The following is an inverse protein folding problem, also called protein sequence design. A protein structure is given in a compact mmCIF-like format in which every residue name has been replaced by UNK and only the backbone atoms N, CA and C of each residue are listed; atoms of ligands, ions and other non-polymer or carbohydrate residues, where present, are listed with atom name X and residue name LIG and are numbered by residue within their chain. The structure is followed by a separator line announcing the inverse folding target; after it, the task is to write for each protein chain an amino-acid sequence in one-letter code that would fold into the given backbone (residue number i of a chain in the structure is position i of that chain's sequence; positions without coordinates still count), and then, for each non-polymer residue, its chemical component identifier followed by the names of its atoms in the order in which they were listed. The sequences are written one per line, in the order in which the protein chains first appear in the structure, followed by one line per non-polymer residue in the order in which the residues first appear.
data_IF_231984264112
#
_entry.id   IF_231984264112
#
_cell.length_a   1.000
_cell.length_b   1.000
_cell.length_c   1.000
_cell.angle_alpha   90.00
_cell.angle_beta   90.00
_cell.angle_gamma   90.00
#
_symmetry.space_group_name_H-M   'P 1'
#
loop_
_entity.id
_entity.type
_entity.pdbx_description
1 polymer ?
#
# COMPACT_ATOMS: atom_id res chain seq x y z
N UNK A 1 -0.96 11.93 25.03
CA UNK A 1 0.09 13.22 24.41
C UNK A 1 -1.09 13.18 23.40
N UNK A 2 -1.99 14.19 22.90
CA UNK A 2 -2.41 14.13 21.88
C UNK A 2 -1.41 14.80 20.69
N UNK A 3 -1.09 14.54 19.49
CA UNK A 3 -0.56 14.87 18.59
C UNK A 3 -1.19 16.03 17.91
N UNK A 4 -1.09 17.45 18.31
CA UNK A 4 -2.12 18.27 17.57
C UNK A 4 -1.10 18.52 15.96
N UNK A 5 -2.11 17.89 14.90
CA UNK A 5 -1.71 17.93 13.68
C UNK A 5 -2.13 19.22 13.24
N UNK A 6 -1.38 20.21 12.91
CA UNK A 6 -1.86 21.59 12.27
C UNK A 6 -2.61 21.61 10.78
N UNK A 7 -3.64 22.12 11.12
CA UNK A 7 -4.61 21.93 9.70
C UNK A 7 -3.52 22.71 8.78
N UNK A 8 -3.56 22.37 7.04
CA UNK A 8 -2.71 22.88 6.51
C UNK A 8 -1.17 22.59 6.30
N UNK A 9 -0.50 21.85 7.23
CA UNK A 9 0.30 21.43 6.65
C UNK A 9 0.78 20.72 5.59
N UNK A 10 -0.38 19.91 4.70
CA UNK A 10 0.22 19.01 3.71
C UNK A 10 0.17 20.03 2.32
N UNK A 11 -0.60 20.84 2.77
CA UNK A 11 -0.26 21.98 1.48
C UNK A 11 0.86 22.55 1.81
N UNK A 12 1.32 23.47 2.52
CA UNK A 12 2.54 24.04 2.92
C UNK A 12 3.69 23.27 2.72
N UNK A 13 3.74 22.11 3.11
CA UNK A 13 4.93 21.04 2.79
C UNK A 13 5.19 20.92 1.47
N UNK A 14 4.14 20.22 0.51
CA UNK A 14 4.08 19.87 -0.96
C UNK A 14 4.42 21.12 -1.38
N UNK A 15 4.29 22.62 -1.02
CA UNK A 15 4.35 23.55 -1.95
C UNK A 15 5.85 24.25 -1.71
N UNK A 16 6.39 23.67 -0.21
CA UNK A 16 8.02 24.54 0.11
C UNK A 16 9.02 23.10 -0.03
N UNK A 17 8.06 22.29 -0.43
CA UNK A 17 8.97 21.27 -0.72
C UNK A 17 9.63 21.12 -2.32
N UNK A 18 9.27 21.95 -3.05
CA UNK A 18 9.70 21.79 -4.01
C UNK A 18 11.60 21.54 -4.73
N UNK A 19 12.31 22.00 -4.10
CA UNK A 19 13.71 21.67 -4.20
C UNK A 19 14.47 20.47 -3.38
N UNK A 20 13.33 19.91 -2.17
CA UNK A 20 14.04 19.10 -1.32
C UNK A 20 13.48 17.12 -2.03
N UNK A 21 15.46 16.71 -1.94
CA UNK A 21 15.21 15.30 -2.66
C UNK A 21 14.65 14.61 -1.85
N UNK A 22 14.03 13.68 -1.74
CA UNK A 22 12.96 12.68 -1.68
C UNK A 22 11.88 12.57 -0.34
N UNK A 23 10.70 12.96 -1.82
CA UNK A 23 9.30 13.16 -0.96
C UNK A 23 8.83 12.05 0.07
N UNK A 24 8.74 12.22 1.55
CA UNK A 24 8.44 10.32 2.45
C UNK A 24 6.97 10.84 3.08
N UNK A 25 5.71 10.39 2.56
CA UNK A 25 4.18 10.26 2.88
C UNK A 25 3.44 9.35 4.15
N UNK A 26 3.64 9.55 5.39
CA UNK A 26 2.85 8.71 5.52
C UNK A 26 1.25 8.89 5.85
N UNK A 27 0.24 8.13 5.69
CA UNK A 27 -0.55 8.79 5.93
C UNK A 27 -1.25 7.57 6.60
N UNK A 28 -2.17 7.28 7.69
CA UNK A 28 -2.78 7.04 8.50
C UNK A 28 -3.82 7.44 9.39
N UNK A 29 -4.98 7.75 8.96
CA UNK A 29 -6.09 8.47 9.53
C UNK A 29 -7.84 7.69 9.54
N UNK A 30 -7.22 7.19 11.00
CA UNK A 30 -8.56 6.75 11.65
C UNK A 30 -9.86 7.99 11.34
N UNK A 31 -9.76 9.55 11.26
CA UNK A 31 -10.16 10.42 11.35
C UNK A 31 -10.26 11.42 10.94
N UNK A 32 -10.41 12.24 9.81
CA UNK A 32 -10.98 13.50 9.60
C UNK A 32 -11.79 13.76 7.86
N UNK A 33 -12.75 14.31 8.11
CA UNK A 33 -13.25 14.86 6.52
C UNK A 33 -12.43 16.06 6.26
N UNK A 34 -11.47 15.86 4.90
CA UNK A 34 -10.80 16.55 4.41
C UNK A 34 -9.68 15.64 3.94
N UNK A 35 -9.67 14.39 3.96
CA UNK A 35 -8.49 13.48 3.40
C UNK A 35 -8.57 13.29 2.12
N UNK A 36 -9.80 13.25 0.91
CA UNK A 36 -9.78 13.35 -0.02
C UNK A 36 -9.41 14.18 -1.03
N UNK A 37 -9.58 15.46 -0.99
CA UNK A 37 -8.34 16.27 -1.45
C UNK A 37 -7.10 16.43 -1.14
N UNK A 38 -6.70 15.27 0.50
CA UNK A 38 -5.06 15.29 0.28
C UNK A 38 -4.95 14.44 -0.52
N UNK A 39 -5.47 13.00 -0.94
CA UNK A 39 -5.30 12.03 -1.96
C UNK A 39 -5.45 12.53 -2.84
N UNK A 40 -6.08 13.60 -3.77
CA UNK A 40 -5.99 14.32 -5.13
C UNK A 40 -4.89 14.45 -5.20
N UNK A 41 -4.52 15.60 -4.02
CA UNK A 41 -2.85 16.34 -4.28
C UNK A 41 -1.72 15.42 -4.13
N UNK A 42 -2.04 14.41 -3.41
CA UNK A 42 -0.81 13.59 -3.42
C UNK A 42 -0.53 12.76 -4.62
N UNK A 43 -1.60 11.88 -5.46
CA UNK A 43 -1.81 11.53 -6.71
C UNK A 43 -0.84 12.31 -7.58
N UNK A 44 -1.20 14.09 -7.57
CA UNK A 44 -0.56 14.89 -8.63
C UNK A 44 1.19 15.00 -8.82
N UNK A 45 1.29 14.39 -7.22
CA UNK A 45 2.78 14.52 -6.67
C UNK A 45 3.82 13.00 -7.20
N UNK A 46 2.61 12.14 -7.37
CA UNK A 46 3.61 10.84 -7.47
C UNK A 46 4.82 10.73 -8.43
N UNK A 47 5.21 11.75 -9.29
CA UNK A 47 6.22 11.68 -10.19
C UNK A 47 7.47 11.95 -8.73
N UNK A 48 7.56 12.82 -7.47
CA UNK A 48 8.51 12.83 -7.02
C UNK A 48 8.71 12.50 -5.69
N UNK A 49 7.30 11.29 -5.50
CA UNK A 49 7.31 10.80 -4.33
C UNK A 49 8.50 9.40 -4.26
N UNK A 50 9.40 9.57 -2.81
CA UNK A 50 10.02 7.91 -2.90
C UNK A 50 9.83 7.38 -2.05
N UNK A 51 8.77 7.94 -0.87
CA UNK A 51 8.29 6.99 0.03
C UNK A 51 6.98 7.55 0.29
N UNK A 52 6.21 6.10 -0.18
CA UNK A 52 4.42 6.34 0.26
C UNK A 52 4.45 5.27 1.01
N UNK A 53 4.20 5.80 2.42
CA UNK A 53 2.83 4.66 3.33
C UNK A 53 1.46 5.50 3.48
N UNK A 54 0.48 4.41 2.94
CA UNK A 54 -0.66 4.45 3.21
C UNK A 54 -1.37 3.29 3.94
N UNK A 55 -2.34 3.11 5.23
CA UNK A 55 -3.02 2.32 5.91
C UNK A 55 -4.44 3.11 6.25
N UNK A 56 -5.52 1.81 6.44
CA UNK A 56 -6.57 2.24 6.74
C UNK A 56 -7.66 2.24 5.37
N UNK A 57 -8.23 3.11 5.51
CA UNK A 57 -9.51 3.37 5.00
C UNK A 57 -8.94 4.04 3.27
N UNK A 58 -7.80 4.99 3.34
CA UNK A 58 -7.55 5.95 2.31
C UNK A 58 -6.83 4.86 1.07
N UNK A 59 -6.18 3.90 1.79
CA UNK A 59 -5.51 2.80 0.96
C UNK A 59 -6.18 2.49 -0.53
N UNK A 60 -7.75 2.17 -0.04
CA UNK A 60 -8.63 2.03 -0.96
C UNK A 60 -8.93 3.46 -2.09
N UNK A 61 -9.45 3.95 -1.40
CA UNK A 61 -9.15 5.33 -2.20
C UNK A 61 -8.49 6.00 -3.07
N UNK A 62 -6.84 6.04 -2.63
CA UNK A 62 -5.60 6.10 -3.14
C UNK A 62 -5.38 4.79 -4.45
N UNK A 63 -6.01 3.53 -4.36
CA UNK A 63 -5.39 2.89 -5.13
C UNK A 63 -5.91 2.90 -6.29
N UNK A 64 -7.59 3.20 -6.65
CA UNK A 64 -8.71 3.70 -7.17
C UNK A 64 -8.22 5.04 -8.07
N UNK A 65 -7.59 6.26 -7.67
CA UNK A 65 -7.06 7.24 -8.27
C UNK A 65 -5.32 6.86 -8.23
N UNK A 66 -4.39 6.50 -8.03
CA UNK A 66 -3.40 6.19 -8.10
C UNK A 66 -2.76 5.79 -9.66
N UNK A 67 -3.55 6.36 -10.64
CA UNK A 67 -3.45 5.67 -12.35
C UNK A 67 -2.32 7.08 -13.16
N UNK A 68 -1.55 7.08 -12.53
CA UNK A 68 -0.14 8.30 -12.92
C UNK A 68 1.08 7.23 -12.67
N UNK A 69 1.99 7.58 -13.52
CA UNK A 69 3.10 6.49 -13.27
C UNK A 69 4.17 7.50 -12.19
N UNK A 70 4.62 6.67 -11.06
CA UNK A 70 5.33 7.10 -10.06
C UNK A 70 7.02 6.58 -10.19
N UNK A 71 7.45 7.37 -11.34
CA UNK A 71 8.99 6.85 -11.60
C UNK A 71 9.96 6.90 -10.04
N UNK A 72 9.67 7.93 -9.35
CA UNK A 72 10.82 8.10 -8.46
C UNK A 72 10.49 7.01 -7.16
N UNK A 73 9.24 6.56 -7.03
CA UNK A 73 8.58 6.26 -5.69
C UNK A 73 10.01 4.36 -5.72
N UNK A 74 10.40 4.51 -4.33
CA UNK A 74 11.55 3.69 -3.77
C UNK A 74 11.05 2.73 -2.66
N UNK A 75 10.16 3.14 -1.57
CA UNK A 75 9.23 2.36 -1.02
C UNK A 75 7.93 2.70 -1.26
N UNK A 76 7.26 1.41 -0.83
CA UNK A 76 5.89 1.32 -1.36
C UNK A 76 5.26 0.74 0.43
N UNK A 77 4.56 0.85 1.14
CA UNK A 77 3.99 0.54 2.17
C UNK A 77 2.36 0.87 1.96
N UNK A 78 1.48 -0.37 1.66
CA UNK A 78 0.31 -0.22 1.76
C UNK A 78 -0.72 -1.30 2.64
N UNK A 79 -1.48 -0.48 3.67
CA UNK A 79 -2.30 -1.36 4.42
C UNK A 79 -3.60 -1.18 4.42
N UNK A 80 -4.71 -2.12 4.71
CA UNK A 80 -6.17 -2.28 4.97
C UNK A 80 -6.33 -1.93 6.25
N UNK A 81 -5.81 -2.07 7.25
CA UNK A 81 -5.74 -1.88 8.74
C UNK A 81 -4.78 -0.53 9.04
N UNK A 82 -5.98 0.17 10.19
CA UNK A 82 -5.15 1.38 10.70
C UNK A 82 -4.19 0.35 11.37
N UNK A 83 -2.43 1.69 11.79
CA UNK A 83 -1.74 0.52 12.62
C UNK A 83 -1.83 0.55 14.08
N UNK A 84 -3.34 1.22 14.75
CA UNK A 84 -3.62 1.21 15.93
C UNK A 84 -4.81 0.21 16.37
N UNK A 85 -5.28 -0.02 17.45
CA UNK A 85 -5.94 -0.82 18.45
C UNK A 85 -6.86 -1.16 18.01
N UNK A 86 -7.74 0.27 17.62
CA UNK A 86 -9.48 0.81 18.08
C UNK A 86 -10.13 1.05 16.94
N UNK A 87 -10.26 0.69 15.32
CA UNK A 87 -11.43 0.92 14.27
C UNK A 87 -12.06 -0.03 14.08
N UNK A 88 -13.25 -0.32 14.59
CA UNK A 88 -14.28 -1.55 13.83
C UNK A 88 -15.00 -0.92 13.21
N UNK A 89 -14.66 0.12 12.62
CA UNK A 89 -16.25 0.59 11.80
C UNK A 89 -16.08 0.66 10.68
N UNK A 90 -15.57 0.59 9.79
CA UNK A 90 -15.40 0.69 8.41
C UNK A 90 -15.30 -1.05 7.50
N UNK A 91 -16.20 -1.62 7.45
CA UNK A 91 -15.83 -2.94 6.67
C UNK A 91 -15.38 -2.78 5.60
N UNK A 92 -14.18 -3.60 5.20
CA UNK A 92 -13.43 -3.36 4.15
C UNK A 92 -14.01 -4.01 3.20
N UNK A 93 -14.22 -3.50 1.45
CA UNK A 93 -14.66 -4.30 0.65
C UNK A 93 -13.85 -5.80 0.91
N UNK A 94 -14.65 -7.04 0.98
CA UNK A 94 -14.34 -8.37 0.81
C UNK A 94 -13.38 -8.79 -0.15
N UNK A 95 -13.65 -8.20 -1.42
CA UNK A 95 -13.11 -8.21 -2.72
C UNK A 95 -11.90 -7.40 -3.30
N UNK A 96 -11.62 -6.78 -2.32
CA UNK A 96 -10.47 -5.48 -3.03
C UNK A 96 -9.24 -6.58 -3.48
N UNK A 97 -8.76 -5.84 -4.53
CA UNK A 97 -7.25 -6.46 -4.47
C UNK A 97 -6.68 -5.51 -5.67
N UNK A 98 -5.61 -5.06 -4.78
CA UNK A 98 -4.66 -3.97 -5.61
C UNK A 98 -4.99 -3.78 -7.46
N UNK A 99 -5.10 -2.97 -7.85
CA UNK A 99 -4.83 -2.58 -9.31
C UNK A 99 -3.48 -3.31 -9.97
N UNK A 100 -3.74 -3.63 -11.27
CA UNK A 100 -2.95 -4.27 -11.47
C UNK A 100 -1.68 -3.10 -12.71
N UNK A 101 -2.40 -2.22 -12.39
CA UNK A 101 -1.85 -0.84 -13.73
C UNK A 101 -1.73 0.33 -12.48
N UNK A 102 -1.75 0.23 -11.35
CA UNK A 102 -1.23 0.81 -9.73
C UNK A 102 0.04 1.62 -11.06
N UNK A 103 0.15 2.81 -11.00
CA UNK A 103 0.94 3.69 -11.10
C UNK A 103 0.88 3.73 -12.75
N UNK A 104 0.36 3.72 -13.52
CA UNK A 104 0.22 3.18 -14.84
C UNK A 104 1.06 1.76 -15.41
N UNK A 105 1.23 1.11 -14.18
CA UNK A 105 2.70 -0.09 -14.18
C UNK A 105 3.93 0.87 -14.13
N UNK A 106 3.67 1.92 -13.96
CA UNK A 106 5.24 2.64 -14.35
C UNK A 106 6.38 2.78 -12.84
N UNK A 107 6.88 2.15 -12.24
CA UNK A 107 7.73 2.17 -10.90
C UNK A 107 8.90 1.69 -10.82
N UNK A 108 9.73 2.02 -12.13
CA UNK A 108 11.16 1.78 -12.01
C UNK A 108 12.12 1.82 -10.70
N UNK A 109 11.80 2.51 -9.90
CA UNK A 109 13.09 2.44 -8.68
C UNK A 109 12.57 1.66 -7.92
N UNK A 110 11.11 1.08 -7.87
CA UNK A 110 10.93 0.40 -6.44
C UNK A 110 11.32 -0.59 -6.31
N UNK A 111 12.14 -0.97 -4.54
CA UNK A 111 13.05 -1.38 -4.26
C UNK A 111 12.11 -2.36 -3.09
N UNK A 112 10.97 -1.40 -2.33
CA UNK A 112 11.16 -2.03 -1.00
C UNK A 112 9.04 -2.01 -1.18
N UNK A 113 8.72 -3.29 -0.97
CA UNK A 113 7.16 -3.21 -1.04
C UNK A 113 6.88 -3.85 0.08
N UNK A 114 5.52 -3.33 0.56
CA UNK A 114 5.23 -3.80 1.84
C UNK A 114 3.56 -3.77 1.84
N UNK A 115 3.23 -5.00 1.74
CA UNK A 115 1.41 -5.14 1.58
C UNK A 115 0.85 -5.54 2.81
N UNK A 116 0.57 -5.11 3.68
CA UNK A 116 -0.76 -5.50 4.81
C UNK A 116 -2.26 -5.78 4.53
N UNK A 117 -3.05 -6.79 4.20
CA UNK A 117 -4.00 -7.11 4.07
C UNK A 117 -4.87 -6.41 2.90
N UNK A 118 -3.64 -6.35 2.07
CA UNK A 118 -4.28 -5.97 0.57
C UNK A 118 -3.36 -7.33 -0.67
N UNK A 119 -4.30 -8.10 -0.95
CA UNK A 119 -4.51 -9.41 -2.09
C UNK A 119 -3.50 -8.09 -3.38
N UNK A 120 -2.51 -8.86 -4.05
CA UNK A 120 -1.87 -8.80 -5.19
C UNK A 120 -1.92 -9.69 -6.40
N UNK A 121 -2.28 -9.27 -7.77
CA UNK A 121 -2.08 -10.25 -8.62
C UNK A 121 -0.67 -10.29 -9.14
N UNK A 122 -0.38 -11.67 -9.51
CA UNK A 122 0.78 -12.29 -9.20
C UNK A 122 1.68 -11.43 -10.47
N UNK A 123 0.81 -10.99 -11.45
CA UNK A 123 1.58 -10.79 -12.35
C UNK A 123 1.37 -8.82 -12.53
N UNK A 124 1.27 -7.69 -11.10
CA UNK A 124 1.80 -7.14 -10.94
C UNK A 124 3.03 -6.81 -11.31
N UNK A 125 3.09 -5.14 -12.13
CA UNK A 125 4.37 -4.39 -12.11
C UNK A 125 4.97 -4.38 -11.00
N UNK A 126 4.55 -3.99 -9.76
CA UNK A 126 4.49 -3.61 -8.81
C UNK A 126 5.54 -5.08 -8.03
N UNK A 127 5.38 -5.76 -8.37
CA UNK A 127 6.14 -7.70 -8.47
C UNK A 127 7.44 -7.31 -9.18
N UNK A 128 8.42 -6.40 -8.99
CA UNK A 128 9.14 -6.33 -10.32
C UNK A 128 10.66 -7.33 -9.61
N UNK A 129 11.47 -7.06 -10.78
CA UNK A 129 13.12 -7.42 -10.69
C UNK A 129 13.65 -6.75 -9.84
N UNK A 130 13.16 -5.25 -9.55
CA UNK A 130 14.29 -4.58 -8.56
C UNK A 130 13.84 -4.55 -7.05
N UNK A 131 13.30 -5.36 -7.21
CA UNK A 131 12.46 -5.01 -5.42
C UNK A 131 13.85 -6.28 -4.54
N UNK A 132 14.13 -5.26 -3.76
CA UNK A 132 14.98 -6.02 -2.44
C UNK A 132 14.32 -6.87 -0.93
N UNK A 133 13.19 -5.84 -0.86
CA UNK A 133 12.69 -6.45 -0.06
C UNK A 133 11.22 -5.90 -0.46
N UNK A 134 10.16 -7.53 0.04
CA UNK A 134 9.08 -7.96 -0.03
C UNK A 134 8.07 -8.35 1.25
N UNK A 135 7.35 -7.51 1.55
CA UNK A 135 6.19 -8.12 2.95
C UNK A 135 5.20 -8.42 2.37
N UNK A 136 4.63 -9.62 2.25
CA UNK A 136 3.30 -9.89 2.41
C UNK A 136 2.33 -10.15 3.51
N UNK A 137 1.67 -9.63 4.74
CA UNK A 137 1.29 -9.75 5.65
C UNK A 137 -0.61 -9.71 5.52
N UNK A 138 -1.04 -10.77 5.97
CA UNK A 138 -2.30 -10.99 6.03
C UNK A 138 -2.88 -10.20 6.93
N UNK A 139 -3.61 -9.31 6.95
CA UNK A 139 -4.06 -8.65 8.20
C UNK A 139 -4.95 -9.78 9.14
N UNK A 140 -5.39 -8.51 10.10
CA UNK A 140 -6.46 -9.63 11.17
C UNK A 140 -7.47 -10.60 10.26
N UNK A 141 -8.04 -11.27 10.53
CA UNK A 141 -8.81 -12.50 9.88
C UNK A 141 -10.58 -11.73 9.64
N UNK A 142 -10.90 -11.06 10.88
CA UNK A 142 -11.97 -10.62 10.66
C UNK A 142 -12.43 -9.41 9.84
N UNK A 143 -11.00 -8.99 8.71
CA UNK A 143 -11.48 -8.09 7.70
C UNK A 143 -10.62 -8.62 6.40
N UNK A 144 -10.63 -9.42 6.22
CA UNK A 144 -9.65 -10.68 4.87
C UNK A 144 -11.31 -11.22 4.08
N UNK A 145 -10.35 -11.11 2.83
CA UNK A 145 -11.39 -11.70 2.06
C UNK A 145 -11.55 -13.23 2.34
N UNK A 146 -12.34 -13.60 1.57
CA UNK A 146 -12.89 -15.90 1.70
C UNK A 146 -11.25 -16.45 0.88
N UNK A 147 -10.54 -16.12 0.14
CA UNK A 147 -9.66 -16.21 -0.55
C UNK A 147 -8.09 -16.29 0.02
N UNK A 148 -7.07 -17.21 -1.10
CA UNK A 148 -5.74 -16.99 -0.59
C UNK A 148 -4.98 -15.97 -1.28
N UNK A 149 -3.88 -14.43 -0.39
CA UNK A 149 -3.34 -14.02 -1.40
C UNK A 149 -2.62 -14.03 -2.10
N UNK A 150 -2.36 -15.07 -2.43
CA UNK A 150 -1.62 -15.82 -3.67
C UNK A 150 -1.61 -17.24 -3.04
N UNK A 151 -1.90 -18.34 -4.67
CA UNK A 151 -1.52 -19.41 -4.16
C UNK A 151 0.75 -20.00 -3.89
N UNK A 152 0.81 -20.62 -3.91
CA UNK A 152 2.19 -21.40 -3.50
C UNK A 152 2.95 -21.37 -4.84
N UNK A 153 2.15 -21.79 -5.55
CA UNK A 153 2.28 -21.67 -7.37
C UNK A 153 2.91 -20.36 -8.12
N UNK A 154 1.83 -19.92 -7.63
CA UNK A 154 2.19 -18.17 -8.14
C UNK A 154 3.36 -17.07 -7.23
N UNK A 155 3.48 -18.22 -5.90
CA UNK A 155 4.51 -16.88 -5.16
C UNK A 155 5.71 -17.60 -5.27
N UNK A 156 5.78 -19.10 -5.78
CA UNK A 156 7.02 -19.64 -6.27
C UNK A 156 7.26 -18.80 -7.71
N UNK A 157 6.73 -18.65 -8.37
CA UNK A 157 6.43 -18.24 -9.78
C UNK A 157 6.92 -16.58 -9.68
N UNK A 158 5.82 -15.66 -8.76
CA UNK A 158 6.66 -14.08 -8.28
C UNK A 158 8.14 -14.12 -7.79
N UNK A 159 8.57 -14.96 -7.27
CA UNK A 159 10.15 -15.29 -6.12
C UNK A 159 10.82 -15.41 -7.40
N UNK A 160 10.93 -16.29 -8.40
CA UNK A 160 11.93 -16.09 -8.98
C UNK A 160 12.06 -15.34 -10.19
N UNK A 161 11.19 -14.66 -10.73
CA UNK A 161 11.52 -13.38 -11.27
C UNK A 161 12.23 -11.96 -10.21
N UNK A 162 12.81 -12.64 -8.60
CA UNK A 162 13.20 -11.66 -7.87
C UNK A 162 14.16 -11.47 -8.06
N UNK A 163 15.19 -11.55 -8.99
CA UNK A 163 16.84 -11.86 -8.67
C UNK A 163 17.18 -11.01 -7.24
N UNK A 164 17.00 -10.01 -7.27
CA UNK A 164 17.59 -9.20 -6.04
C UNK A 164 17.20 -9.51 -4.67
N UNK A 165 15.87 -9.77 -4.23
CA UNK A 165 15.02 -10.19 -3.15
C UNK A 165 16.53 -10.40 -1.91
N UNK A 166 16.16 -9.73 -0.85
CA UNK A 166 17.14 -10.03 0.17
C UNK A 166 16.46 -10.63 1.13
N UNK A 167 15.23 -9.96 1.39
CA UNK A 167 14.61 -9.60 2.75
C UNK A 167 12.95 -10.33 2.11
N UNK A 168 12.61 -11.73 2.44
CA UNK A 168 11.21 -11.93 2.34
C UNK A 168 10.47 -12.11 3.41
N UNK A 169 9.06 -10.97 3.96
CA UNK A 169 8.52 -11.36 5.11
C UNK A 169 7.52 -11.91 4.88
N UNK A 170 6.67 -12.74 5.18
CA UNK A 170 5.31 -13.48 4.95
C UNK A 170 4.72 -13.57 6.31
N UNK A 171 3.10 -13.30 6.48
CA UNK A 171 2.41 -13.89 7.48
C UNK A 171 1.14 -13.98 6.82
N UNK A 172 1.02 -15.29 7.06
CA UNK A 172 -0.75 -16.16 6.63
C UNK A 172 -1.15 -16.00 5.72
N UNK A 173 0.10 -15.76 4.53
CA UNK A 173 -0.40 -15.56 2.95
C UNK A 173 -1.29 -16.75 2.60
N UNK A 174 -0.60 -17.66 2.81
CA UNK A 174 -0.82 -18.96 1.74
C UNK A 174 -2.00 -19.83 2.14
N UNK A 175 -2.15 -19.14 3.75
CA UNK A 175 -3.51 -20.30 4.38
C UNK A 175 -5.13 -19.88 3.57
N UNK A 176 -6.06 -21.01 3.62
CA UNK A 176 -7.36 -21.04 3.21
C UNK A 176 -7.58 -19.81 4.32
N UNK A 177 -8.39 -19.48 4.68
CA UNK A 177 -9.06 -18.13 5.47
C UNK A 177 -10.30 -19.65 6.02
N UNK A 178 -10.32 -20.19 7.06
CA UNK A 178 -11.15 -21.09 7.89
C UNK A 178 -12.48 -20.69 7.73
N UNK A 179 -13.88 -21.00 7.21
CA UNK A 179 -14.72 -20.26 7.26
C UNK A 179 -15.03 -20.82 8.57
N UNK A 180 -15.22 -19.51 9.44
CA UNK A 180 -15.90 -19.73 10.65
C UNK A 180 -17.55 -20.53 10.71
N UNK A 181 -17.81 -21.92 10.73
CA UNK A 181 -18.86 -21.70 10.80
C UNK A 181 -19.60 -20.56 11.42
N UNK A 182 -20.83 -20.23 11.42
CA UNK A 182 -22.07 -19.20 11.27
C UNK A 182 -22.50 -20.38 12.18
#
# INVERSE_FOLDING_TARGET
MDLMYPKGWPELFMQHSGDALGLCIAMDTDRTPGDELTLQKLVCYLERVEWLMIYGRQTYEFLRMATRPAPRLRRLALGSQPTGPRSPRNQVTQDFVVPSDLFAGHVPSLYALLLNGLPIDPSSPLLSTNLTLLALIRGQPKYHTRGRFLSLLDLIEVLRRMPRLEMLLMNDVLTLPQQMGR
#
